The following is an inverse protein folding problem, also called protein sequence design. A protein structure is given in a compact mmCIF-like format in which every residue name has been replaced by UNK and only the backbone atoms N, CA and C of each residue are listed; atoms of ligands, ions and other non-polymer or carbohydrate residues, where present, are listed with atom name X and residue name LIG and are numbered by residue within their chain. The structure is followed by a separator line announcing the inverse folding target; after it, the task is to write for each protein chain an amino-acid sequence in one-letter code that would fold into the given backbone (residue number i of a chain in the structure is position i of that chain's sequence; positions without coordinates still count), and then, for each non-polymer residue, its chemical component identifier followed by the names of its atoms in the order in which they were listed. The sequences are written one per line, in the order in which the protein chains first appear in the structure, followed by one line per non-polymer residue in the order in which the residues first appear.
data_IF_231364201036
#
_entry.id   IF_231364201036
#
_cell.length_a   1.000
_cell.length_b   1.000
_cell.length_c   1.000
_cell.angle_alpha   90.00
_cell.angle_beta   90.00
_cell.angle_gamma   90.00
#
_symmetry.space_group_name_H-M   'P 1'
#
loop_
_entity.id
_entity.type
_entity.pdbx_description
1 polymer ?
#
# COMPACT_ATOMS: atom_id res chain seq x y z
N UNK A 1 10.38 14.44 4.87
CA UNK A 1 9.42 13.99 5.04
C UNK A 1 8.98 13.21 6.64
N UNK A 2 7.92 13.82 7.14
CA UNK A 2 7.86 13.67 8.26
C UNK A 2 6.86 12.53 8.86
N UNK A 3 5.53 12.49 7.90
CA UNK A 3 4.53 11.63 7.93
C UNK A 3 4.74 10.31 7.35
N UNK A 4 4.62 9.00 7.84
CA UNK A 4 4.36 8.30 7.46
C UNK A 4 3.25 7.42 7.75
N UNK A 5 2.63 6.77 6.62
CA UNK A 5 1.69 5.89 6.81
C UNK A 5 2.02 4.41 6.29
N UNK A 6 2.47 3.41 7.11
CA UNK A 6 2.58 1.98 7.13
C UNK A 6 1.38 0.91 6.48
N UNK A 7 0.83 0.81 5.57
CA UNK A 7 -0.30 -0.21 5.28
C UNK A 7 0.42 -1.43 4.93
N UNK A 8 -0.47 -2.40 6.41
CA UNK A 8 0.43 -3.60 6.73
C UNK A 8 -0.74 -4.71 6.18
N UNK A 9 -0.76 -5.62 5.64
CA UNK A 9 -1.07 -6.60 5.23
C UNK A 9 -0.37 -8.22 5.33
N UNK A 10 -0.83 -8.50 6.46
CA UNK A 10 -0.37 -9.50 6.94
C UNK A 10 -1.16 -10.68 8.24
N UNK A 11 -1.32 -11.74 8.51
CA UNK A 11 -1.99 -12.15 9.24
C UNK A 11 -1.79 -12.48 10.82
N UNK A 12 -0.64 -12.51 10.21
CA UNK A 12 0.17 -13.50 11.57
C UNK A 12 1.26 -12.36 12.29
N UNK A 13 1.00 -11.57 13.25
CA UNK A 13 2.48 -10.99 13.86
C UNK A 13 3.54 -11.00 14.43
N UNK A 14 3.43 -12.35 14.60
CA UNK A 14 5.03 -13.02 14.69
C UNK A 14 5.61 -13.48 13.16
N UNK A 15 5.04 -13.21 12.29
CA UNK A 15 6.02 -13.26 10.81
C UNK A 15 7.02 -12.64 10.71
N UNK A 16 7.71 -13.12 9.45
CA UNK A 16 8.73 -11.95 8.99
C UNK A 16 8.25 -10.72 8.44
N UNK A 17 6.94 -10.66 8.23
CA UNK A 17 6.35 -9.31 7.51
C UNK A 17 6.02 -8.70 9.30
N UNK A 18 5.98 -9.47 10.28
CA UNK A 18 5.05 -8.39 11.31
C UNK A 18 6.77 -8.39 11.88
N UNK A 19 7.74 -8.79 11.82
CA UNK A 19 9.24 -8.51 12.36
C UNK A 19 9.74 -6.99 11.66
N UNK A 20 9.25 -7.09 10.01
CA UNK A 20 9.69 -6.11 9.40
C UNK A 20 8.89 -5.06 9.47
N UNK A 21 7.49 -5.17 9.92
CA UNK A 21 6.45 -4.05 10.06
C UNK A 21 7.62 -3.49 11.69
N UNK A 22 7.80 -4.10 12.53
CA UNK A 22 8.39 -3.62 13.98
C UNK A 22 9.58 -3.18 14.23
N UNK A 23 10.59 -3.45 12.90
CA UNK A 23 11.83 -2.60 12.38
C UNK A 23 11.59 -1.35 11.95
N UNK A 24 10.56 -1.68 11.04
CA UNK A 24 10.28 -0.30 10.71
C UNK A 24 9.75 1.22 11.47
N UNK A 25 8.57 0.65 12.21
CA UNK A 25 8.49 1.44 13.24
C UNK A 25 9.60 1.83 14.03
N UNK A 26 10.36 0.91 14.68
CA UNK A 26 11.34 1.25 15.46
C UNK A 26 12.20 2.23 14.56
N UNK A 27 12.63 1.84 13.49
CA UNK A 27 13.63 3.04 12.71
C UNK A 27 13.32 4.05 12.18
N UNK A 28 11.98 4.17 12.28
CA UNK A 28 11.62 5.62 11.48
C UNK A 28 10.86 6.28 12.47
N UNK A 29 10.53 5.61 13.85
CA UNK A 29 10.65 6.38 15.19
C UNK A 29 11.71 7.03 15.61
N UNK A 30 12.45 6.50 15.56
CA UNK A 30 14.00 6.40 16.23
C UNK A 30 14.34 8.25 15.54
N UNK A 31 13.71 7.80 14.11
CA UNK A 31 14.38 9.15 13.34
C UNK A 31 13.21 10.31 13.75
N UNK A 32 12.91 10.31 14.47
CA UNK A 32 11.79 11.20 15.01
C UNK A 32 10.69 11.70 13.79
N UNK A 33 10.38 10.87 13.30
CA UNK A 33 9.20 10.32 11.71
C UNK A 33 7.79 10.10 12.66
N UNK A 34 6.45 10.59 12.36
CA UNK A 34 5.46 10.50 12.82
C UNK A 34 5.02 9.10 12.34
N UNK A 35 5.11 8.09 12.85
CA UNK A 35 4.20 7.02 11.87
C UNK A 35 3.01 6.70 12.71
N UNK A 36 2.06 6.65 11.38
CA UNK A 36 0.70 5.60 11.36
C UNK A 36 0.50 4.29 11.21
N UNK A 37 0.17 3.91 11.25
CA UNK A 37 -0.39 2.47 10.94
C UNK A 37 -1.63 1.62 10.45
N UNK A 38 -2.19 1.14 9.57
CA UNK A 38 -3.01 0.15 9.18
C UNK A 38 -2.54 -1.20 8.91
N UNK A 39 -3.41 -1.97 9.94
CA UNK A 39 -2.78 -3.52 10.27
C UNK A 39 -4.17 -3.72 9.50
N UNK A 40 -4.55 -4.11 8.04
CA UNK A 40 -5.83 -4.60 7.81
C UNK A 40 -6.69 -5.64 8.17
N UNK A 41 -5.89 -6.52 8.30
CA UNK A 41 -5.94 -7.65 9.31
C UNK A 41 -6.41 -7.62 10.50
N UNK A 42 -5.56 -6.50 11.82
CA UNK A 42 -6.19 -6.56 12.40
C UNK A 42 -7.43 -5.65 13.21
N UNK A 43 -7.14 -4.92 11.96
CA UNK A 43 -8.60 -3.72 11.65
C UNK A 43 -9.86 -4.97 11.00
N UNK A 44 -9.63 -5.96 10.86
CA UNK A 44 -10.74 -6.57 9.83
C UNK A 44 -11.12 -5.49 8.88
N UNK A 45 -10.55 -5.11 8.37
CA UNK A 45 -10.87 -4.14 7.16
C UNK A 45 -11.76 -4.39 5.80
N UNK A 46 -12.95 -4.22 5.78
CA UNK A 46 -14.27 -4.59 4.87
C UNK A 46 -13.10 -4.36 3.39
N UNK A 47 -12.66 -5.52 3.10
CA UNK A 47 -12.08 -5.73 1.64
C UNK A 47 -13.20 -5.02 0.33
N UNK A 48 -14.42 -5.56 0.27
CA UNK A 48 -15.86 -5.54 -0.35
C UNK A 48 -16.06 -3.42 -0.68
N UNK A 49 -15.51 -3.57 -1.97
CA UNK A 49 -16.42 -2.25 -2.66
C UNK A 49 -17.86 -2.20 -2.91
N UNK A 50 -18.72 -1.65 -2.14
CA UNK A 50 -20.21 -1.77 -2.24
C UNK A 50 -20.96 -0.36 -2.18
N UNK A 51 -22.30 -1.00 -2.12
CA UNK A 51 -23.27 0.44 -2.20
C UNK A 51 -23.15 1.12 -0.74
N UNK A 52 -22.92 0.06 0.54
CA UNK A 52 -22.56 0.58 1.86
C UNK A 52 -21.62 1.59 1.95
N UNK A 53 -20.83 1.66 1.26
CA UNK A 53 -19.59 3.07 1.41
C UNK A 53 -19.85 3.62 0.86
N UNK A 54 -21.36 3.94 0.98
CA UNK A 54 -21.85 5.29 0.36
C UNK A 54 -23.29 5.82 0.71
N UNK A 55 -23.61 6.30 1.92
CA UNK A 55 -24.51 6.17 2.84
C UNK A 55 -25.54 7.19 1.74
N UNK A 56 -24.83 8.41 1.49
CA UNK A 56 -25.55 9.33 0.59
C UNK A 56 -25.07 9.59 -0.60
N UNK A 57 -25.89 8.82 -1.20
CA UNK A 57 -25.87 7.95 -2.74
C UNK A 57 -26.67 9.75 -3.62
N UNK A 58 -24.99 10.05 -4.76
CA UNK A 58 -26.22 10.68 -5.95
C UNK A 58 -27.01 10.09 -6.60
N UNK A 59 -26.77 8.47 -6.74
CA UNK A 59 -27.95 8.23 -7.84
C UNK A 59 -27.99 6.49 -6.98
N UNK A 60 -29.07 6.72 -6.47
CA UNK A 60 -30.23 5.54 -5.50
C UNK A 60 -30.60 4.37 -6.78
N UNK A 61 -30.58 4.46 -7.74
CA UNK A 61 -31.11 3.36 -8.84
C UNK A 61 -30.30 2.87 -9.45
N UNK A 62 -29.08 3.27 -9.45
CA UNK A 62 -27.84 2.60 -10.65
C UNK A 62 -26.37 3.11 -9.37
N UNK A 63 -25.86 1.58 -9.12
CA UNK A 63 -24.68 1.98 -8.52
C UNK A 63 -23.40 2.20 -9.40
N UNK A 64 -22.79 3.20 -9.36
CA UNK A 64 -21.48 3.67 -10.05
C UNK A 64 -20.64 3.78 -8.94
N UNK A 65 -19.77 2.71 -8.57
CA UNK A 65 -18.40 3.03 -7.89
C UNK A 65 -17.91 4.56 -8.22
N UNK A 66 -17.43 4.70 -9.46
CA UNK A 66 -16.71 5.72 -9.82
C UNK A 66 -17.25 7.21 -9.53
N UNK A 67 -19.19 7.48 -9.77
CA UNK A 67 -19.54 8.28 -9.72
C UNK A 67 -20.28 8.77 -7.92
N UNK A 68 -20.11 7.61 -7.59
CA UNK A 68 -20.46 7.78 -6.35
C UNK A 68 -19.56 8.16 -5.16
N UNK A 69 -17.95 7.74 -5.61
CA UNK A 69 -16.58 7.90 -5.18
C UNK A 69 -16.42 9.42 -5.41
N UNK A 70 -16.72 10.09 -6.31
CA UNK A 70 -16.42 11.39 -6.55
C UNK A 70 -17.39 12.60 -5.50
N UNK A 71 -19.10 11.65 -5.70
CA UNK A 71 -19.97 12.57 -4.80
C UNK A 71 -19.52 12.35 -3.31
N UNK A 72 -19.12 11.39 -2.76
CA UNK A 72 -18.79 10.96 -1.63
C UNK A 72 -17.71 11.70 -0.78
N UNK A 73 -16.66 12.15 -2.07
CA UNK A 73 -15.21 12.98 -1.55
C UNK A 73 -15.94 14.06 -1.85
N UNK A 74 -16.66 14.91 -2.41
CA UNK A 74 -17.26 16.31 -2.56
C UNK A 74 -17.71 16.83 -1.73
N UNK A 75 -19.11 16.00 -1.08
CA UNK A 75 -20.19 16.33 0.30
C UNK A 75 -19.07 15.46 1.56
N UNK A 76 -18.19 14.68 1.89
CA UNK A 76 -17.71 14.54 3.13
C UNK A 76 -18.77 13.11 3.46
N UNK A 77 -19.19 12.31 2.65
CA UNK A 77 -20.31 11.46 3.00
C UNK A 77 -19.74 10.08 3.32
N UNK A 78 -18.55 9.53 2.83
CA UNK A 78 -17.84 8.09 2.20
C UNK A 78 -18.08 7.65 3.83
N UNK A 79 -18.16 6.53 3.57
CA UNK A 79 -18.21 5.46 5.11
C UNK A 79 -17.01 5.90 6.31
N UNK A 80 -17.57 5.93 7.14
CA UNK A 80 -16.39 5.86 8.77
C UNK A 80 -15.14 5.86 8.36
N UNK A 81 -15.16 4.44 7.92
CA UNK A 81 -13.83 3.55 7.91
C UNK A 81 -12.80 4.05 6.56
N UNK A 82 -13.61 4.64 5.86
CA UNK A 82 -12.96 5.08 4.56
C UNK A 82 -12.33 5.99 4.88
N UNK A 83 -13.21 7.48 5.25
CA UNK A 83 -12.87 8.45 5.33
C UNK A 83 -11.46 8.67 6.93
N UNK A 84 -11.33 7.70 7.77
CA UNK A 84 -9.98 7.45 8.78
C UNK A 84 -8.87 7.22 8.18
N UNK A 85 -9.10 6.07 6.92
CA UNK A 85 -7.73 5.55 5.98
C UNK A 85 -7.57 6.96 5.18
N UNK A 86 -8.71 7.58 4.40
CA UNK A 86 -8.34 8.71 3.34
C UNK A 86 -7.33 9.92 4.21
N UNK A 87 -8.03 9.99 5.67
CA UNK A 87 -7.23 11.44 6.27
C UNK A 87 -5.59 10.44 6.77
N UNK A 88 -5.57 9.19 6.96
CA UNK A 88 -3.87 8.98 7.13
C UNK A 88 -2.94 9.22 5.81
N UNK A 89 -3.61 9.14 4.59
CA UNK A 89 -2.91 9.35 3.32
C UNK A 89 -2.70 11.02 3.26
N UNK A 90 -3.63 11.74 3.67
CA UNK A 90 -4.03 13.12 3.28
C UNK A 90 -2.21 13.25 4.25
N UNK A 91 -2.29 13.16 5.50
CA UNK A 91 -1.25 13.57 6.33
C UNK A 91 0.48 12.85 5.82
N UNK A 92 0.10 11.63 5.42
CA UNK A 92 1.60 11.12 4.91
C UNK A 92 2.01 11.56 4.20
N UNK A 93 3.12 11.85 3.82
CA UNK A 93 4.82 12.09 2.80
C UNK A 93 5.23 10.71 2.20
N UNK A 94 5.06 10.16 2.96
CA UNK A 94 5.75 8.35 2.72
C UNK A 94 4.43 7.54 2.68
N UNK A 95 4.17 6.76 1.94
CA UNK A 95 3.03 5.53 1.85
C UNK A 95 4.04 3.94 1.75
N UNK A 96 4.42 3.25 2.81
CA UNK A 96 4.80 2.01 2.99
C UNK A 96 3.80 1.05 2.50
N UNK A 97 3.80 0.36 1.40
CA UNK A 97 2.79 -0.79 1.24
C UNK A 97 3.66 -2.08 1.52
N UNK A 98 3.35 -3.20 2.90
CA UNK A 98 3.87 -3.85 3.06
C UNK A 98 3.02 -4.89 3.06
N UNK A 99 3.38 -6.60 2.42
CA UNK A 99 2.75 -7.78 2.22
C UNK A 99 3.47 -8.78 1.57
N UNK A 100 3.20 -9.56 2.15
CA UNK A 100 3.60 -11.32 1.46
C UNK A 100 3.21 -11.37 0.17
N UNK A 101 3.50 -11.64 -1.03
CA UNK A 101 3.23 -11.89 -2.30
C UNK A 101 2.38 -13.11 -2.31
N UNK A 102 1.29 -13.02 -2.80
CA UNK A 102 -0.05 -13.82 -2.63
C UNK A 102 -0.54 -13.71 -4.02
N UNK A 103 -0.41 -15.34 -5.00
CA UNK A 103 -1.25 -15.39 -6.29
C UNK A 103 -0.69 -14.43 -6.97
N UNK A 104 1.39 -14.04 -7.13
CA UNK A 104 1.51 -13.10 -8.07
C UNK A 104 1.19 -11.86 -7.70
N UNK A 105 0.54 -11.59 -6.59
CA UNK A 105 -0.15 -9.85 -5.91
C UNK A 105 -0.16 -9.98 -5.25
N UNK A 106 -0.87 -8.23 -4.77
CA UNK A 106 -0.95 -8.44 -3.23
C UNK A 106 -2.41 -9.14 -2.19
N UNK A 107 -2.38 -9.38 -1.28
CA UNK A 107 -3.58 -9.96 -0.62
C UNK A 107 -4.47 -9.14 -0.62
N UNK A 108 -5.51 -9.73 -1.07
CA UNK A 108 -7.30 -9.70 -1.07
C UNK A 108 -7.52 -8.47 -0.49
N UNK A 109 -7.70 -8.46 0.80
CA UNK A 109 -7.58 -7.28 1.66
C UNK A 109 -6.75 -5.63 1.26
N UNK A 110 -5.47 -5.91 1.14
CA UNK A 110 -4.91 -4.97 0.63
C UNK A 110 -5.14 -4.26 -0.66
N UNK A 111 -6.00 -4.88 -1.71
CA UNK A 111 -6.28 -4.85 -3.34
C UNK A 111 -7.35 -3.60 -2.68
N UNK A 112 -8.46 -4.08 -1.65
CA UNK A 112 -9.68 -4.06 -1.28
C UNK A 112 -9.19 -2.43 -0.10
N UNK A 113 -8.22 -2.62 0.18
CA UNK A 113 -8.13 -0.94 1.11
C UNK A 113 -8.10 -0.21 -0.58
N UNK A 114 -7.12 -0.43 -1.29
CA UNK A 114 -7.13 0.43 -2.71
C UNK A 114 -8.27 1.28 -3.25
N UNK A 115 -9.45 -0.57 -3.22
CA UNK A 115 -10.54 -0.31 -3.86
C UNK A 115 -11.66 0.67 -3.79
N UNK A 116 -11.20 0.80 -2.11
CA UNK A 116 -11.91 1.62 -1.16
C UNK A 116 -11.69 3.06 -0.42
N UNK A 117 -10.18 3.07 -0.46
CA UNK A 117 -9.35 4.09 0.31
C UNK A 117 -8.72 5.08 -0.87
N UNK A 118 -8.58 4.62 -2.17
CA UNK A 118 -8.17 4.91 -3.37
C UNK A 118 -9.04 5.76 -4.31
N UNK A 119 -10.19 6.56 -3.81
CA UNK A 119 -11.40 7.34 -4.47
C UNK A 119 -10.73 7.99 -5.61
N UNK A 120 -11.79 8.26 -6.80
CA UNK A 120 -12.21 9.11 -7.62
C UNK A 120 -12.39 10.27 -6.73
N UNK A 121 -11.62 11.80 -7.28
CA UNK A 121 -11.74 12.71 -6.57
C UNK A 121 -10.77 13.42 -5.68
N UNK A 122 -9.82 11.97 -4.81
CA UNK A 122 -9.22 11.79 -3.74
C UNK A 122 -7.97 11.87 -4.26
N UNK A 123 -7.65 11.13 -5.36
CA UNK A 123 -5.99 10.44 -5.52
C UNK A 123 -5.88 10.37 -6.90
N UNK A 124 -7.35 10.56 -7.85
CA UNK A 124 -7.25 10.78 -9.41
C UNK A 124 -8.61 11.34 -9.88
N UNK A 125 -8.27 12.29 -10.52
CA UNK A 125 -10.00 12.72 -11.58
C UNK A 125 -9.55 12.16 -13.02
N UNK A 126 -10.09 11.19 -13.68
CA UNK A 126 -9.85 10.51 -14.51
C UNK A 126 -10.59 11.57 -15.61
N UNK A 127 -11.73 12.19 -15.12
CA UNK A 127 -12.32 12.96 -16.45
C UNK A 127 -11.44 14.69 -16.70
N UNK A 128 -10.64 15.04 -15.98
CA UNK A 128 -10.39 15.98 -15.99
C UNK A 128 -8.48 15.30 -16.52
N UNK A 129 -8.46 14.02 -16.10
CA UNK A 129 -6.52 13.82 -16.72
C UNK A 129 -6.03 13.93 -15.58
N UNK A 130 -6.05 14.37 -14.44
CA UNK A 130 -5.44 14.40 -13.50
C UNK A 130 -4.96 12.73 -12.23
N UNK A 131 -4.13 12.57 -13.59
CA UNK A 131 -3.48 10.96 -13.32
C UNK A 131 -2.20 10.86 -13.88
N UNK A 132 -1.56 9.94 -13.40
CA UNK A 132 0.20 10.12 -13.33
C UNK A 132 0.87 11.45 -13.05
N UNK A 133 1.57 12.17 -13.75
CA UNK A 133 2.32 13.19 -13.29
C UNK A 133 1.67 13.97 -13.08
N UNK A 134 0.31 14.35 -13.35
CA UNK A 134 -0.98 15.10 -12.68
C UNK A 134 -1.59 14.56 -11.46
N UNK A 135 -1.70 13.09 -11.20
CA UNK A 135 -2.17 12.63 -10.10
C UNK A 135 -2.66 13.45 -8.83
N UNK A 136 -3.39 13.27 -7.77
CA UNK A 136 -4.34 13.90 -6.32
C UNK A 136 -2.72 13.90 -5.56
N UNK A 137 -2.23 12.51 -5.54
CA UNK A 137 -1.14 12.39 -4.50
C UNK A 137 0.11 12.46 -5.05
N UNK A 138 0.48 13.71 -6.12
CA UNK A 138 1.54 14.29 -6.19
C UNK A 138 2.56 14.97 -4.97
N UNK A 139 3.68 14.51 -4.87
CA UNK A 139 4.67 15.32 -4.10
C UNK A 139 4.68 14.29 -3.00
N UNK A 140 4.14 12.84 -2.66
CA UNK A 140 3.94 12.34 -2.14
C UNK A 140 5.13 11.12 -2.08
N UNK A 141 5.25 10.05 -1.33
CA UNK A 141 6.47 8.69 -2.13
C UNK A 141 6.16 7.95 -1.64
N UNK A 142 6.47 6.55 -2.51
CA UNK A 142 5.62 5.17 -2.05
C UNK A 142 6.93 4.18 -1.70
N UNK A 143 6.93 3.33 -1.06
CA UNK A 143 7.70 2.27 -0.94
C UNK A 143 7.02 0.94 -0.76
N UNK A 144 7.23 -0.23 -1.65
CA UNK A 144 6.46 -1.23 -1.67
C UNK A 144 7.86 -2.02 -0.89
N UNK A 145 7.25 -3.18 0.15
CA UNK A 145 8.09 -4.30 0.99
C UNK A 145 7.33 -4.95 0.54
N UNK A 146 7.87 -6.22 -0.41
CA UNK A 146 7.06 -7.83 -0.48
C UNK A 146 7.70 -8.84 0.51
N UNK A 147 7.55 -9.22 1.28
CA UNK A 147 7.98 -11.23 1.33
C UNK A 147 7.69 -11.75 -0.12
N UNK A 148 8.38 -12.53 -0.32
CA UNK A 148 8.27 -13.41 -1.79
C UNK A 148 8.65 -14.85 -0.84
N UNK A 149 7.69 -16.22 -0.88
CA UNK A 149 7.84 -17.40 -0.39
C UNK A 149 9.20 -18.24 -1.25
N UNK A 150 9.71 -17.98 -2.69
CA UNK A 150 10.26 -18.36 -3.21
C UNK A 150 11.59 -17.55 -3.05
N UNK A 151 12.62 -18.68 -3.70
CA UNK A 151 13.89 -18.00 -3.64
C UNK A 151 14.19 -17.03 -4.99
N UNK A 152 14.92 -15.72 -4.90
CA UNK A 152 15.08 -15.02 -6.05
C UNK A 152 15.50 -15.74 -7.14
N UNK A 153 16.05 -16.40 -7.45
CA UNK A 153 16.29 -17.35 -8.93
C UNK A 153 15.03 -17.60 -9.62
N UNK A 154 13.74 -18.05 -8.65
CA UNK A 154 12.69 -18.54 -9.65
C UNK A 154 11.54 -17.39 -10.08
N UNK A 155 12.05 -15.53 -9.73
CA UNK A 155 11.47 -14.65 -9.84
C UNK A 155 12.53 -13.67 -11.07
N UNK A 156 13.73 -14.37 -11.61
CA UNK A 156 14.30 -13.72 -12.44
C UNK A 156 13.77 -13.50 -13.56
N UNK A 157 14.17 -12.94 -14.75
CA UNK A 157 13.78 -12.46 -15.62
C UNK A 157 13.52 -13.64 -16.29
N UNK A 158 12.60 -14.51 -17.02
CA UNK A 158 12.97 -16.37 -17.97
C UNK A 158 12.88 -17.03 -17.17
N UNK A 159 12.76 -16.73 -15.36
CA UNK A 159 12.51 -17.77 -14.31
C UNK A 159 11.06 -18.36 -14.30
N UNK A 160 10.84 -19.42 -14.02
CA UNK A 160 9.57 -20.30 -13.70
C UNK A 160 8.17 -19.26 -13.30
N UNK A 161 8.94 -18.46 -11.76
CA UNK A 161 7.52 -17.72 -11.75
C UNK A 161 7.36 -16.40 -12.29
N UNK A 162 8.69 -15.52 -13.45
CA UNK A 162 8.83 -14.54 -13.90
C UNK A 162 9.38 -13.41 -13.16
N UNK A 163 9.87 -12.41 -13.97
CA UNK A 163 10.19 -11.47 -13.43
C UNK A 163 9.37 -10.79 -11.82
N UNK A 164 9.40 -10.63 -10.94
CA UNK A 164 8.49 -9.75 -9.52
C UNK A 164 8.97 -8.80 -9.65
N UNK A 165 9.44 -7.90 -10.46
CA UNK A 165 9.52 -6.61 -11.12
C UNK A 165 8.48 -6.31 -11.56
N UNK A 166 8.22 -7.06 -12.86
CA UNK A 166 7.34 -6.69 -13.99
C UNK A 166 6.09 -7.29 -13.55
N UNK A 167 5.90 -8.23 -12.23
CA UNK A 167 4.71 -8.59 -12.06
C UNK A 167 4.04 -7.96 -10.76
N UNK A 168 4.93 -6.90 -10.25
CA UNK A 168 4.33 -5.52 -9.31
C UNK A 168 4.49 -4.30 -10.24
N UNK A 169 4.46 -4.33 -11.53
CA UNK A 169 4.02 -3.17 -12.17
C UNK A 169 2.60 -2.47 -12.17
N UNK A 170 1.53 -3.35 -11.97
CA UNK A 170 0.09 -3.42 -11.89
C UNK A 170 -0.05 -2.63 -10.54
N UNK A 171 0.94 -3.02 -9.48
CA UNK A 171 0.92 -2.24 -8.22
C UNK A 171 1.45 -0.76 -8.37
N UNK A 172 3.00 -0.68 -8.76
CA UNK A 172 3.89 0.26 -8.62
C UNK A 172 3.18 1.19 -9.73
N UNK A 173 3.29 1.07 -11.19
CA UNK A 173 3.42 2.30 -11.93
C UNK A 173 1.92 2.09 -12.16
N UNK A 174 1.01 1.50 -12.53
CA UNK A 174 -0.79 1.14 -12.82
C UNK A 174 -1.32 1.93 -11.71
N UNK A 175 -1.36 1.54 -10.31
CA UNK A 175 -1.67 1.77 -9.50
C UNK A 175 -1.22 3.39 -8.46
N UNK A 176 0.06 2.98 -8.29
CA UNK A 176 0.60 3.90 -7.25
C UNK A 176 0.93 5.59 -7.88
N UNK A 177 1.79 5.06 -9.07
CA UNK A 177 2.57 6.03 -10.22
C UNK A 177 1.32 6.92 -10.99
N UNK A 178 0.19 5.75 -10.88
CA UNK A 178 -1.06 6.39 -11.24
C UNK A 178 -1.63 7.66 -10.69
N UNK A 179 -1.66 7.56 -9.28
CA UNK A 179 -2.12 8.16 -8.85
C UNK A 179 -0.99 9.26 -8.48
N UNK A 180 -0.30 9.64 -8.62
CA UNK A 180 1.27 10.87 -8.98
C UNK A 180 2.32 10.63 -7.77
N UNK A 181 2.43 9.42 -7.17
CA UNK A 181 3.28 8.77 -6.40
C UNK A 181 4.92 8.66 -6.85
N UNK A 182 5.10 8.99 -6.29
CA UNK A 182 7.33 9.09 -6.72
C UNK A 182 6.77 7.66 -5.93
N UNK A 183 7.24 6.25 -6.59
CA UNK A 183 8.16 5.21 -6.08
C UNK A 183 9.00 4.79 -6.66
N UNK A 184 9.60 4.28 -5.09
CA UNK A 184 11.00 3.97 -4.74
C UNK A 184 11.19 2.82 -5.06
N UNK A 185 12.26 2.00 -5.40
CA UNK A 185 12.32 0.65 -5.79
C UNK A 185 11.92 -0.50 -4.64
N UNK A 186 11.20 -1.12 -5.07
CA UNK A 186 10.55 -2.52 -4.62
C UNK A 186 11.43 -3.12 -3.55
N UNK A 187 11.64 -2.90 -1.95
CA UNK A 187 12.08 -3.63 -1.18
C UNK A 187 11.62 -5.59 -1.04
N UNK A 188 12.59 -6.35 -1.77
CA UNK A 188 11.96 -7.40 -1.69
C UNK A 188 12.82 -8.42 -0.80
N UNK A 189 11.79 -9.12 0.00
CA UNK A 189 12.58 -10.47 0.93
C UNK A 189 12.51 -12.02 0.62
N UNK A 190 13.42 -12.06 -0.60
CA UNK A 190 12.90 -14.03 -0.86
C UNK A 190 13.04 -15.30 -0.02
N UNK A 191 12.83 -15.82 -0.47
CA UNK A 191 12.79 -17.39 0.28
C UNK A 191 11.68 -17.23 1.89
N UNK A 192 11.16 -16.32 1.60
CA UNK A 192 10.44 -15.86 3.32
C UNK A 192 9.76 -17.42 3.56
N UNK A 193 9.12 -18.07 3.26
CA UNK A 193 8.61 -19.49 3.72
C UNK A 193 9.67 -20.48 4.14
N UNK A 194 11.02 -20.42 3.49
CA UNK A 194 12.22 -21.19 4.35
C UNK A 194 13.74 -20.51 4.98
N UNK A 195 13.29 -19.43 5.20
CA UNK A 195 14.25 -18.57 5.30
C UNK A 195 14.84 -19.13 6.85
N UNK A 196 16.12 -18.59 6.85
CA UNK A 196 16.51 -19.16 8.07
C UNK A 196 16.93 -18.04 9.37
N UNK A 197 17.19 -18.46 10.73
CA UNK A 197 16.87 -16.98 11.48
C UNK A 197 18.19 -15.66 10.90
N UNK A 198 19.13 -16.47 11.23
CA UNK A 198 19.88 -15.89 10.68
C UNK A 198 20.29 -14.73 9.61
N UNK A 199 19.02 -15.32 8.31
CA UNK A 199 19.20 -14.83 7.13
C UNK A 199 18.04 -13.58 7.03
N UNK A 200 16.99 -14.16 8.05
CA UNK A 200 15.67 -12.82 7.97
C UNK A 200 16.22 -11.92 9.16
N UNK A 201 17.19 -11.88 10.24
CA UNK A 201 17.75 -10.87 10.91
C UNK A 201 18.08 -9.80 9.72
N UNK A 202 19.34 -10.53 8.78
CA UNK A 202 20.26 -9.77 7.83
C UNK A 202 19.04 -9.17 6.97
N UNK A 203 17.96 -9.63 6.85
CA UNK A 203 16.68 -8.96 5.78
C UNK A 203 16.35 -8.17 6.17
N UNK A 204 15.87 -8.45 7.87
CA UNK A 204 15.25 -7.13 8.42
C UNK A 204 16.58 -5.92 8.56
N UNK A 205 18.09 -6.00 8.80
CA UNK A 205 18.89 -4.97 8.80
C UNK A 205 19.04 -4.12 7.60
N UNK A 206 18.76 -4.65 6.66
CA UNK A 206 18.96 -4.36 5.42
C UNK A 206 17.74 -3.40 5.07
N UNK A 207 16.57 -3.88 5.21
CA UNK A 207 15.14 -3.06 5.74
C UNK A 207 15.70 -1.87 6.73
N UNK A 208 16.29 -2.13 7.45
CA UNK A 208 16.20 -0.86 8.29
C UNK A 208 17.39 0.36 7.58
N UNK A 209 18.33 -0.35 6.91
CA UNK A 209 19.55 0.70 6.51
C UNK A 209 19.09 1.63 5.08
N UNK A 210 18.14 0.93 4.60
CA UNK A 210 17.04 0.94 3.68
C UNK A 210 15.80 2.37 4.00
N UNK A 211 15.49 2.37 5.36
CA UNK A 211 14.47 2.99 5.65
C UNK A 211 15.53 5.00 6.11
N UNK A 212 16.72 4.39 6.81
CA UNK A 212 17.89 5.55 7.13
C UNK A 212 18.02 6.02 5.72
N UNK A 213 17.74 5.71 4.51
CA UNK A 213 18.61 6.10 3.58
C UNK A 213 17.44 6.91 2.78
N UNK A 214 16.23 6.56 3.21
CA UNK A 214 15.46 7.41 2.54
C UNK A 214 15.61 8.96 3.20
N UNK A 215 15.58 9.76 2.31
CA UNK A 215 15.95 11.56 2.65
C UNK A 215 14.55 12.11 2.37
N UNK A 216 14.33 13.61 3.13
CA UNK A 216 13.10 13.98 3.16
C UNK A 216 12.43 14.74 1.62
#
# INVERSE_FOLDING_TARGET
MENVLIVYAAPEPKSLNGALLAAALKTLTDQGRCVEVSDLYGMKFKAVLDAADFPDRWNTTVFDPAAEQMHAIATDSIAPDIAAEIEKVRRADLLIIQFPIWWTSMPAILKGWFDRVFAQGFVVNVGTGEVYGRGLLRGKKALVVVTAGSPAELYAPGGPHGDLHELLRPLTHNLLEFCGLEVFPTHVVYNATGIAPDDADREIELYQDRLLAIEA
#
